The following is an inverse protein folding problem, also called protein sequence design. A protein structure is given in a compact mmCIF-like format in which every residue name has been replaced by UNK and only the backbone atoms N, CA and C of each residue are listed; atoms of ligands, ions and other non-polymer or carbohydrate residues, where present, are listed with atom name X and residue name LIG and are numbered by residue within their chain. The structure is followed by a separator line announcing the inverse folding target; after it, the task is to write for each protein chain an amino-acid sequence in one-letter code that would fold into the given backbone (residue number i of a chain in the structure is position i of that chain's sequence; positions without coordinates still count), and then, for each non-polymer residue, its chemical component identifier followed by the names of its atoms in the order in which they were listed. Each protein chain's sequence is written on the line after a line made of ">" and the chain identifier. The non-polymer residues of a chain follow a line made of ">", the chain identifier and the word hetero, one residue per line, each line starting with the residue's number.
data_IF_190616226896
#
_entry.id   IF_190616226896
#
_cell.length_a   1.000
_cell.length_b   1.000
_cell.length_c   1.000
_cell.angle_alpha   90.00
_cell.angle_beta   90.00
_cell.angle_gamma   90.00
#
_symmetry.space_group_name_H-M   'P 1'
#
loop_
_entity.id
_entity.type
_entity.pdbx_description
1 polymer ?
#
# COMPACT_ATOMS: atom_id res chain seq x y z
N UNK A 1 28.42 21.03 -28.14
CA UNK A 1 27.41 19.97 -28.50
C UNK A 1 28.55 18.80 -28.77
N UNK A 2 28.49 17.71 -27.42
CA UNK A 2 29.60 17.12 -27.38
C UNK A 2 29.11 15.56 -27.09
N UNK A 3 29.19 14.28 -28.09
CA UNK A 3 28.49 13.73 -27.97
C UNK A 3 29.55 12.47 -27.53
N UNK A 4 28.92 11.99 -26.55
CA UNK A 4 29.06 10.81 -25.41
C UNK A 4 28.99 9.46 -26.09
N UNK A 5 29.73 8.60 -26.94
CA UNK A 5 29.71 7.47 -27.10
C UNK A 5 29.91 6.90 -26.23
N UNK A 6 29.06 6.04 -25.32
CA UNK A 6 29.57 4.74 -24.37
C UNK A 6 29.16 3.92 -25.48
N UNK A 7 30.32 3.21 -25.65
CA UNK A 7 30.51 1.74 -26.00
C UNK A 7 30.09 0.72 -25.24
N UNK A 8 28.97 -0.08 -25.64
CA UNK A 8 28.77 -1.58 -24.97
C UNK A 8 29.56 -2.54 -25.35
N UNK A 9 30.38 -2.70 -24.34
CA UNK A 9 31.02 -4.35 -24.08
C UNK A 9 30.40 -4.93 -22.87
N UNK A 10 29.90 -5.87 -23.16
CA UNK A 10 29.49 -6.95 -22.04
C UNK A 10 30.99 -7.90 -21.85
N UNK A 11 30.72 -7.78 -20.58
CA UNK A 11 32.28 -8.83 -19.80
C UNK A 11 31.79 -9.43 -19.58
N UNK A 12 31.67 -11.13 -20.40
CA UNK A 12 31.30 -12.01 -19.65
C UNK A 12 32.35 -12.82 -18.86
N UNK A 13 32.53 -12.68 -17.46
CA UNK A 13 33.67 -13.38 -17.19
C UNK A 13 33.08 -14.61 -16.44
N UNK A 14 33.74 -15.79 -17.29
CA UNK A 14 33.72 -17.35 -16.62
C UNK A 14 34.17 -17.83 -15.43
N UNK A 15 33.20 -17.65 -14.61
CA UNK A 15 33.57 -18.70 -13.69
C UNK A 15 32.64 -19.72 -13.54
N UNK A 16 33.35 -21.03 -13.98
CA UNK A 16 33.03 -22.63 -13.90
C UNK A 16 33.22 -22.65 -12.48
N UNK A 17 31.65 -22.29 -12.15
CA UNK A 17 31.50 -22.89 -10.64
C UNK A 17 30.89 -24.53 -10.87
N UNK A 18 31.55 -25.43 -10.28
CA UNK A 18 31.26 -27.19 -11.06
C UNK A 18 30.10 -26.63 -9.72
N UNK A 19 28.65 -26.74 -10.10
CA UNK A 19 27.65 -27.28 -9.02
C UNK A 19 27.54 -28.87 -10.13
N UNK A 20 27.78 -29.76 -8.67
CA UNK A 20 27.13 -31.09 -8.64
C UNK A 20 25.55 -30.81 -9.06
N UNK A 21 25.80 -31.89 -10.02
CA UNK A 21 24.38 -32.14 -10.92
C UNK A 21 24.08 -33.44 -9.59
N UNK A 22 22.91 -32.79 -8.73
CA UNK A 22 21.62 -33.25 -8.45
C UNK A 22 20.40 -33.07 -9.12
N UNK A 23 20.13 -33.67 -10.10
CA UNK A 23 19.06 -33.52 -11.11
C UNK A 23 17.76 -33.61 -10.72
N UNK A 24 17.31 -32.92 -9.84
CA UNK A 24 15.84 -33.13 -9.68
C UNK A 24 14.98 -32.92 -10.56
N UNK A 25 14.29 -33.63 -11.53
CA UNK A 25 13.80 -33.17 -12.66
C UNK A 25 12.90 -31.74 -12.66
N UNK A 26 13.06 -31.10 -13.24
CA UNK A 26 12.29 -30.08 -13.15
C UNK A 26 11.30 -30.38 -13.50
N UNK A 27 9.69 -30.19 -12.52
CA UNK A 27 8.60 -30.14 -12.51
C UNK A 27 7.56 -29.92 -13.90
N UNK A 28 7.79 -30.88 -14.87
CA UNK A 28 7.06 -30.68 -16.09
C UNK A 28 6.71 -29.57 -16.01
N UNK A 29 6.52 -28.72 -16.82
CA UNK A 29 6.32 -27.09 -16.78
C UNK A 29 4.80 -27.33 -17.15
N UNK A 30 3.80 -26.85 -15.55
CA UNK A 30 2.34 -27.20 -15.94
C UNK A 30 1.98 -26.39 -17.00
N UNK A 31 1.03 -27.04 -17.55
CA UNK A 31 0.36 -26.29 -18.84
C UNK A 31 -0.02 -25.15 -18.25
N UNK A 32 0.39 -23.78 -19.21
CA UNK A 32 -0.51 -22.98 -18.82
C UNK A 32 -2.64 -23.01 -18.33
N UNK A 33 -2.83 -23.79 -19.29
CA UNK A 33 -3.90 -23.90 -19.68
C UNK A 33 -4.71 -24.55 -17.80
N UNK A 34 -3.95 -24.97 -17.43
CA UNK A 34 -4.64 -25.18 -16.57
C UNK A 34 -4.46 -24.43 -14.90
N UNK A 35 -3.88 -23.42 -15.19
CA UNK A 35 -4.28 -22.67 -14.51
C UNK A 35 -5.68 -21.93 -14.75
N UNK A 36 -6.30 -21.86 -15.19
CA UNK A 36 -7.50 -21.55 -15.47
C UNK A 36 -8.69 -22.76 -15.00
N UNK A 37 -8.11 -23.81 -14.74
CA UNK A 37 -8.89 -25.03 -14.27
C UNK A 37 -8.23 -24.94 -12.41
N UNK A 38 -7.65 -24.46 -12.50
CA UNK A 38 -7.60 -24.09 -10.57
C UNK A 38 -8.16 -22.75 -10.42
N UNK A 39 -8.48 -21.85 -11.29
CA UNK A 39 -8.87 -20.17 -10.76
C UNK A 39 -10.00 -20.59 -11.18
N UNK A 40 -10.86 -21.85 -11.74
CA UNK A 40 -12.15 -21.72 -11.83
C UNK A 40 -13.09 -21.72 -10.93
N UNK A 41 -12.55 -21.47 -9.61
CA UNK A 41 -13.48 -21.46 -7.96
C UNK A 41 -13.33 -19.58 -8.06
N UNK A 42 -14.51 -19.05 -8.43
CA UNK A 42 -14.37 -17.10 -8.10
C UNK A 42 -13.56 -17.29 -6.77
N UNK A 43 -12.47 -16.95 -6.99
CA UNK A 43 -11.29 -16.41 -5.67
C UNK A 43 -11.90 -15.87 -5.06
N UNK A 44 -12.77 -14.87 -5.17
CA UNK A 44 -13.43 -13.67 -4.08
C UNK A 44 -14.29 -14.08 -4.13
N UNK A 45 -15.05 -13.82 -3.00
CA UNK A 45 -16.62 -13.66 -2.29
C UNK A 45 -16.93 -12.77 -2.63
N UNK A 46 -18.47 -13.12 -3.30
CA UNK A 46 -19.12 -12.07 -4.13
C UNK A 46 -19.47 -10.38 -3.50
N UNK A 47 -18.68 -10.33 -2.21
CA UNK A 47 -18.92 -9.49 -1.03
C UNK A 47 -17.59 -8.67 -1.43
N UNK A 48 -16.37 -8.80 -2.07
CA UNK A 48 -15.09 -8.38 -2.41
C UNK A 48 -15.60 -8.05 -3.88
N UNK A 49 -16.27 -9.00 -4.75
CA UNK A 49 -16.41 -8.15 -6.07
C UNK A 49 -17.43 -7.13 -5.72
N UNK A 50 -18.49 -7.00 -5.30
CA UNK A 50 -19.14 -5.95 -4.80
C UNK A 50 -18.04 -4.74 -4.27
N UNK A 51 -17.46 -5.04 -3.30
CA UNK A 51 -16.78 -4.14 -2.43
C UNK A 51 -15.56 -3.41 -3.86
N UNK A 52 -15.25 -4.28 -4.81
CA UNK A 52 -13.94 -3.78 -5.59
C UNK A 52 -14.84 -3.17 -6.70
N UNK A 53 -15.92 -3.33 -7.26
CA UNK A 53 -16.79 -2.62 -8.58
C UNK A 53 -17.14 -1.16 -7.78
N UNK A 54 -17.29 -1.09 -6.61
CA UNK A 54 -18.08 0.43 -6.10
C UNK A 54 -16.79 1.19 -6.06
N UNK A 55 -15.45 0.47 -5.83
CA UNK A 55 -14.39 1.34 -5.42
C UNK A 55 -14.35 2.11 -6.98
N UNK A 56 -14.27 0.88 -8.46
CA UNK A 56 -13.91 1.35 -9.29
C UNK A 56 -14.95 2.50 -9.74
N UNK A 57 -16.57 2.31 -9.49
CA UNK A 57 -17.02 3.23 -10.25
C UNK A 57 -17.26 4.19 -9.19
N UNK A 58 -16.98 4.36 -8.32
CA UNK A 58 -16.70 5.51 -7.58
C UNK A 58 -15.36 6.25 -8.00
N UNK A 59 -14.47 5.64 -8.40
CA UNK A 59 -13.11 6.62 -9.16
C UNK A 59 -13.51 7.07 -10.67
N UNK A 60 -14.74 6.11 -11.11
CA UNK A 60 -14.51 6.69 -12.49
C UNK A 60 -15.55 8.00 -12.44
N UNK A 61 -16.80 7.82 -11.98
CA UNK A 61 -17.47 9.23 -11.62
C UNK A 61 -17.31 10.26 -10.83
N UNK A 62 -16.54 10.12 -9.86
CA UNK A 62 -15.60 11.16 -9.61
C UNK A 62 -14.69 11.66 -10.34
N UNK A 63 -14.24 11.42 -11.00
CA UNK A 63 -13.53 11.84 -12.12
C UNK A 63 -14.05 12.33 -12.78
N UNK A 64 -15.39 12.00 -13.29
CA UNK A 64 -16.38 12.58 -14.88
C UNK A 64 -17.04 14.06 -14.18
N UNK A 65 -17.27 13.58 -12.81
CA UNK A 65 -17.71 14.97 -11.55
C UNK A 65 -16.93 16.17 -12.08
N UNK A 66 -15.55 15.63 -11.17
CA UNK A 66 -14.28 16.65 -11.43
C UNK A 66 -14.11 17.53 -12.90
N UNK A 67 -13.96 16.80 -14.14
CA UNK A 67 -13.98 17.16 -14.84
C UNK A 67 -15.08 18.28 -15.50
N UNK A 68 -16.42 17.63 -14.92
CA UNK A 68 -17.52 18.53 -15.11
C UNK A 68 -17.67 19.88 -14.74
N UNK A 69 -17.31 19.60 -13.61
CA UNK A 69 -17.15 20.70 -12.54
C UNK A 69 -16.19 21.80 -13.06
N UNK A 70 -14.93 21.53 -13.26
CA UNK A 70 -14.11 22.55 -13.90
C UNK A 70 -14.33 22.72 -15.19
N UNK A 71 -14.86 22.16 -16.24
CA UNK A 71 -15.55 22.92 -17.73
C UNK A 71 -16.04 23.84 -17.30
N UNK A 72 -17.16 23.89 -16.33
CA UNK A 72 -18.79 24.56 -16.37
C UNK A 72 -17.94 25.86 -15.72
N UNK A 73 -16.64 25.66 -14.31
CA UNK A 73 -16.18 26.87 -14.18
C UNK A 73 -15.43 27.71 -14.87
N UNK A 74 -14.87 26.68 -15.55
CA UNK A 74 -13.64 27.53 -17.00
C UNK A 74 -14.95 28.18 -17.86
N UNK A 75 -15.87 27.51 -18.17
CA UNK A 75 -16.85 28.39 -19.34
C UNK A 75 -17.76 29.24 -18.19
N UNK A 76 -18.04 29.13 -17.61
CA UNK A 76 -18.88 30.56 -16.32
C UNK A 76 -19.73 30.80 -16.30
N UNK A 77 -20.98 31.60 -15.89
CA UNK A 77 -22.21 31.73 -16.47
C UNK A 77 -23.53 30.12 -16.17
N UNK A 78 -23.98 30.28 -17.80
CA UNK A 78 -25.02 29.20 -17.95
C UNK A 78 -24.85 28.23 -18.11
N UNK A 79 -23.36 27.54 -17.99
CA UNK A 79 -23.08 26.68 -17.61
C UNK A 79 -22.66 25.62 -16.77
N UNK A 80 -22.58 26.88 -15.33
CA UNK A 80 -22.22 26.44 -14.15
C UNK A 80 -23.91 26.05 -13.81
N UNK A 81 -24.74 27.30 -13.61
CA UNK A 81 -26.57 26.85 -13.73
C UNK A 81 -26.91 26.33 -14.07
N UNK A 82 -26.93 25.60 -15.44
CA UNK A 82 -26.91 24.18 -15.45
C UNK A 82 -26.73 23.25 -15.01
N UNK A 83 -25.52 22.71 -14.49
CA UNK A 83 -24.90 21.59 -13.93
C UNK A 83 -25.44 21.74 -12.42
N UNK A 84 -25.19 23.02 -11.91
CA UNK A 84 -26.49 23.02 -10.46
C UNK A 84 -27.22 22.45 -10.51
N UNK A 85 -28.48 22.53 -11.16
CA UNK A 85 -29.63 22.62 -11.73
C UNK A 85 -29.56 20.96 -11.73
N UNK A 86 -28.97 20.74 -12.57
CA UNK A 86 -28.92 19.02 -13.19
C UNK A 86 -28.42 17.87 -11.57
N UNK A 87 -27.47 18.34 -10.74
CA UNK A 87 -26.81 17.79 -9.95
C UNK A 87 -27.85 17.82 -8.50
N UNK A 88 -29.17 18.94 -8.74
CA UNK A 88 -30.09 19.04 -7.82
C UNK A 88 -31.56 18.13 -8.17
N UNK A 89 -31.61 18.14 -9.04
CA UNK A 89 -32.60 17.04 -10.10
C UNK A 89 -31.98 15.73 -9.45
N UNK A 90 -31.31 15.44 -9.91
CA UNK A 90 -30.76 13.95 -9.73
C UNK A 90 -30.52 14.09 -7.76
N UNK A 91 -30.06 14.86 -7.46
CA UNK A 91 -30.31 14.50 -5.79
C UNK A 91 -31.81 14.38 -5.13
N UNK A 92 -32.73 15.23 -5.34
CA UNK A 92 -34.00 15.05 -5.51
C UNK A 92 -34.99 13.80 -6.17
N UNK A 93 -33.94 13.06 -6.74
CA UNK A 93 -34.72 11.95 -7.65
C UNK A 93 -34.79 10.63 -6.71
N UNK A 94 -33.50 10.71 -6.41
CA UNK A 94 -32.46 9.64 -5.30
C UNK A 94 -33.18 9.75 -4.19
N UNK A 95 -33.53 10.98 -3.64
CA UNK A 95 -34.23 11.02 -1.99
C UNK A 95 -35.48 10.37 -1.97
N UNK A 96 -36.77 10.78 -3.52
CA UNK A 96 -37.74 10.34 -3.68
C UNK A 96 -37.48 8.43 -3.56
N UNK A 97 -36.74 7.83 -4.22
CA UNK A 97 -36.43 6.49 -4.42
C UNK A 97 -35.66 5.73 -3.00
N UNK A 98 -35.52 6.54 -2.45
CA UNK A 98 -35.30 6.35 -1.01
C UNK A 98 -36.28 5.96 -0.49
N UNK A 99 -37.21 6.57 -0.50
CA UNK A 99 -38.25 7.17 0.42
C UNK A 99 -39.31 5.73 0.12
N UNK A 100 -39.33 5.14 -1.11
CA UNK A 100 -40.51 4.39 -1.72
C UNK A 100 -39.87 2.95 -1.69
N UNK A 101 -38.41 3.13 -1.13
CA UNK A 101 -37.93 1.71 -0.95
C UNK A 101 -37.78 1.11 0.86
N UNK A 102 -38.62 2.26 1.71
CA UNK A 102 -38.00 2.15 2.87
C UNK A 102 -39.53 1.53 4.08
N UNK A 103 -40.17 0.71 3.26
CA UNK A 103 -41.68 0.24 3.91
C UNK A 103 -41.32 -1.64 4.63
N UNK A 104 -39.78 -1.19 4.65
CA UNK A 104 -38.93 -2.35 5.15
C UNK A 104 -37.86 -2.70 6.13
N UNK A 105 -37.89 -1.38 6.55
CA UNK A 105 -36.32 -0.65 7.37
C UNK A 105 -36.41 -1.35 8.57
N UNK A 106 -36.05 -2.18 9.04
CA UNK A 106 -35.76 -3.11 10.40
C UNK A 106 -35.59 -2.02 10.79
N UNK A 107 -36.19 -1.75 12.50
CA UNK A 107 -35.64 -0.94 13.51
C UNK A 107 -34.06 -0.84 13.88
N UNK A 108 -33.03 -0.44 13.14
CA UNK A 108 -31.86 -0.08 13.63
C UNK A 108 -32.31 0.71 14.81
N UNK A 109 -32.00 0.53 16.37
CA UNK A 109 -32.13 1.19 17.59
C UNK A 109 -30.47 1.29 17.90
N UNK A 110 -29.95 2.74 17.79
CA UNK A 110 -28.80 3.49 17.98
C UNK A 110 -28.44 3.18 19.17
N UNK A 111 -28.93 3.11 19.80
CA UNK A 111 -28.53 2.50 21.32
C UNK A 111 -27.61 1.25 21.72
N UNK A 112 -27.78 0.68 20.72
CA UNK A 112 -26.92 -0.70 20.82
C UNK A 112 -26.08 -0.58 20.14
N UNK A 113 -25.27 0.37 19.72
CA UNK A 113 -24.19 0.16 19.08
C UNK A 113 -23.37 1.08 20.39
N UNK A 114 -22.62 0.57 21.28
CA UNK A 114 -22.07 1.15 21.60
C UNK A 114 -20.06 1.61 21.41
N UNK A 115 -19.58 2.83 21.64
CA UNK A 115 -18.44 3.05 21.38
C UNK A 115 -17.57 1.85 21.56
N UNK A 116 -16.62 1.94 20.30
CA UNK A 116 -15.44 0.52 20.97
C UNK A 116 -14.49 0.48 21.82
N UNK A 117 -14.41 -0.43 22.41
CA UNK A 117 -14.14 -0.56 23.95
C UNK A 117 -12.41 -0.66 23.44
N UNK A 118 -11.96 0.74 23.63
CA UNK A 118 -10.63 0.88 23.46
C UNK A 118 -9.98 0.90 22.02
N UNK A 119 -9.76 2.15 21.62
CA UNK A 119 -8.78 2.42 20.46
C UNK A 119 -7.35 1.51 20.61
N UNK A 120 -6.85 0.43 20.26
CA UNK A 120 -5.72 0.35 20.24
C UNK A 120 -5.20 0.90 19.48
N UNK A 121 -3.93 1.62 20.03
CA UNK A 121 -2.72 2.18 19.50
C UNK A 121 -2.07 1.39 18.51
N UNK A 122 -2.48 2.48 17.04
CA UNK A 122 -1.51 2.36 15.84
C UNK A 122 0.03 1.74 16.13
N UNK A 123 0.38 0.21 15.96
CA UNK A 123 1.79 -0.42 16.25
C UNK A 123 1.75 -1.72 15.93
N UNK A 124 3.47 -2.00 15.88
CA UNK A 124 3.39 -3.35 15.59
C UNK A 124 2.69 -4.15 16.99
N UNK A 125 2.22 -5.03 16.70
CA UNK A 125 2.25 -5.90 18.35
C UNK A 125 3.04 -6.04 18.99
N UNK A 126 3.53 -5.84 20.49
CA UNK A 126 4.55 -5.92 21.28
C UNK A 126 4.78 -7.77 21.48
N UNK A 127 5.59 -8.18 20.22
CA UNK A 127 5.70 -9.13 19.79
C UNK A 127 7.42 -9.49 20.32
N UNK A 128 7.69 -9.87 22.08
CA UNK A 128 9.00 -10.13 21.73
C UNK A 128 9.63 -10.87 21.01
N UNK A 129 10.25 -10.55 20.31
CA UNK A 129 11.13 -11.23 19.45
C UNK A 129 11.82 -12.73 19.94
N UNK A 130 11.35 -13.71 19.65
CA UNK A 130 12.27 -15.05 19.84
C UNK A 130 13.19 -14.91 19.31
N UNK A 131 14.39 -15.20 20.70
CA UNK A 131 15.66 -14.67 20.24
C UNK A 131 16.45 -16.30 20.02
N UNK A 132 17.22 -16.22 19.16
CA UNK A 132 18.43 -17.97 19.12
C UNK A 132 18.98 -17.86 20.00
N UNK A 133 19.33 -19.13 20.46
CA UNK A 133 20.41 -19.49 21.57
C UNK A 133 21.48 -18.62 21.10
N UNK A 134 22.25 -17.99 20.23
CA UNK A 134 23.13 -17.50 19.92
C UNK A 134 23.46 -16.08 20.08
N UNK A 135 22.50 -15.29 20.15
CA UNK A 135 21.84 -14.25 20.83
C UNK A 135 21.59 -14.07 22.06
N UNK A 136 21.30 -15.32 22.84
CA UNK A 136 21.28 -15.23 24.21
C UNK A 136 22.17 -15.23 24.83
N UNK A 137 22.99 -16.06 24.29
CA UNK A 137 25.00 -16.32 24.49
C UNK A 137 25.50 -15.16 24.95
N UNK A 138 25.54 -13.99 24.14
CA UNK A 138 26.15 -12.42 23.66
C UNK A 138 25.32 -11.51 24.96
N UNK A 139 24.39 -11.76 25.04
CA UNK A 139 23.84 -11.11 26.81
C UNK A 139 24.19 -10.71 27.83
N UNK A 140 25.07 -12.01 28.32
CA UNK A 140 25.32 -12.19 29.88
C UNK A 140 26.61 -11.73 29.96
N UNK A 141 27.38 -10.70 28.99
CA UNK A 141 28.35 -10.00 29.68
C UNK A 141 28.17 -8.39 29.18
N UNK A 142 27.65 -7.47 30.40
CA UNK A 142 28.38 -6.24 31.05
C UNK A 142 27.38 -5.79 31.72
N UNK A 143 27.99 -5.29 33.20
CA UNK A 143 27.30 -4.62 33.62
C UNK A 143 26.80 -3.22 33.22
N UNK A 144 25.71 -2.80 33.98
CA UNK A 144 25.23 -1.48 33.67
C UNK A 144 26.55 -0.27 33.66
N UNK A 145 26.48 0.62 32.88
CA UNK A 145 26.81 1.83 32.57
C UNK A 145 26.00 2.79 31.33
N UNK A 146 25.23 3.79 31.43
CA UNK A 146 24.77 4.95 30.76
C UNK A 146 25.77 5.08 29.86
N UNK A 147 25.88 4.88 29.10
CA UNK A 147 26.71 6.30 28.36
C UNK A 147 25.95 5.77 26.39
N UNK A 148 25.44 6.83 26.10
CA UNK A 148 25.07 7.13 24.54
C UNK A 148 26.44 7.06 24.13
N UNK A 149 26.72 6.18 22.97
CA UNK A 149 28.09 6.18 22.14
C UNK A 149 27.79 7.39 21.28
N UNK A 150 28.17 8.00 21.04
CA UNK A 150 27.76 9.20 20.35
C UNK A 150 28.69 8.86 18.83
N UNK A 151 28.35 8.61 17.63
CA UNK A 151 29.36 8.42 16.60
C UNK A 151 30.55 10.01 16.86
N UNK A 152 31.59 9.02 17.08
CA UNK A 152 32.56 9.52 16.99
C UNK A 152 33.69 9.21 15.90
N UNK A 153 34.05 10.15 14.67
CA UNK A 153 35.14 9.89 13.67
C UNK A 153 36.21 10.12 13.95
N UNK A 154 37.35 9.08 13.55
CA UNK A 154 38.56 8.75 14.31
C UNK A 154 39.89 9.45 14.55
N UNK A 155 39.75 10.76 13.59
CA UNK A 155 40.69 11.36 13.33
C UNK A 155 40.64 13.07 14.13
N UNK A 156 38.84 13.75 14.69
CA UNK A 156 38.71 13.97 15.48
C UNK A 156 37.94 13.65 16.35
N UNK A 157 38.73 13.93 18.11
CA UNK A 157 37.72 13.54 19.18
C UNK A 157 36.66 14.70 19.69
N UNK A 158 36.22 15.35 18.28
CA UNK A 158 34.85 16.02 18.54
C UNK A 158 33.39 15.20 18.20
N UNK A 159 32.46 14.81 18.97
CA UNK A 159 31.36 13.86 19.01
C UNK A 159 30.37 14.39 17.90
N UNK A 160 29.16 13.62 17.34
CA UNK A 160 28.14 14.01 16.09
C UNK A 160 28.29 14.68 14.93
N UNK A 161 28.93 13.97 14.19
CA UNK A 161 29.21 14.30 12.81
C UNK A 161 30.13 13.19 12.02
N UNK A 162 29.92 12.90 10.83
CA UNK A 162 31.00 12.19 10.00
C UNK A 162 31.97 12.49 9.64
N UNK A 163 33.15 11.46 9.25
CA UNK A 163 34.17 12.01 7.89
C UNK A 163 33.84 12.83 7.00
N UNK A 164 33.00 12.76 6.31
CA UNK A 164 32.83 14.34 5.66
C UNK A 164 32.36 15.54 5.65
N UNK A 165 31.80 15.37 6.63
CA UNK A 165 31.11 16.48 7.49
C UNK A 165 32.06 17.18 8.45
N UNK A 166 33.57 16.84 8.66
CA UNK A 166 34.52 17.07 9.73
C UNK A 166 34.88 18.21 9.01
N UNK A 167 35.01 19.63 9.92
CA UNK A 167 35.66 20.85 9.79
C UNK A 167 37.07 21.24 9.77
N UNK A 168 37.75 19.71 9.94
CA UNK A 168 38.96 19.86 9.89
C UNK A 168 39.77 19.10 8.95
#
# INVERSE_FOLDING_TARGET
>A
MSNLNLDEQPYLNSYLVQLYEDYLPCPKLFPMHYINKICSNDVFSPEVCRAVQKRHDYGEVFNLALKAVRSAVEKGGDSLRRLKRSLNDWFAEEQKLSYTNNDEMENFNPDQVQNPIERRQKGRPPTKRFKSNVELSQSKSKKSTSKIVQNKYGKCESAGHYAPTCKK
#
